data_IF_652039189634
#
_entry.id   IF_652039189634
#
_cell.length_a   1.000
_cell.length_b   1.000
_cell.length_c   1.000
_cell.angle_alpha   90.00
_cell.angle_beta   90.00
_cell.angle_gamma   90.00
#
_symmetry.space_group_name_H-M   'P 1'
#
loop_
_entity.id
_entity.type
_entity.pdbx_description
1 polymer ?
#
# COMPACT_ATOMS: atom_id res chain seq x y z
N UNK A 1 -8.83 -17.33 -19.53
CA UNK A 1 -7.74 -16.76 -19.48
C UNK A 1 -7.50 -15.28 -20.21
N UNK A 2 -7.44 -14.45 -19.52
CA UNK A 2 -7.47 -13.21 -19.52
C UNK A 2 -5.43 -12.37 -19.82
N UNK A 3 -5.31 -12.06 -20.84
CA UNK A 3 -3.62 -11.72 -20.84
C UNK A 3 -3.87 -9.81 -21.16
N UNK A 4 -2.49 -9.09 -19.52
CA UNK A 4 -2.02 -8.32 -19.30
C UNK A 4 -0.64 -7.75 -20.75
N UNK A 5 -1.13 -6.62 -20.94
CA UNK A 5 -0.04 -6.33 -21.56
C UNK A 5 0.60 -5.31 -21.02
N UNK A 6 1.86 -5.20 -20.37
CA UNK A 6 2.59 -4.00 -19.94
C UNK A 6 3.64 -3.28 -20.02
N UNK A 7 3.61 -1.64 -20.38
CA UNK A 7 4.64 -1.09 -20.56
C UNK A 7 5.69 -0.78 -20.02
N UNK A 8 6.85 -1.29 -19.31
CA UNK A 8 7.92 -1.32 -18.77
C UNK A 8 9.36 -0.25 -18.93
N UNK A 9 10.23 0.06 -18.38
CA UNK A 9 11.32 0.36 -18.79
C UNK A 9 12.14 -0.54 -19.11
N UNK A 10 13.16 -0.77 -19.82
CA UNK A 10 14.14 -1.71 -20.36
C UNK A 10 15.14 -2.45 -19.44
N UNK A 11 15.59 -1.07 -18.82
CA UNK A 11 16.65 -1.39 -17.68
C UNK A 11 15.85 -2.08 -16.41
N UNK A 12 14.57 -1.49 -15.85
CA UNK A 12 13.41 -2.12 -15.09
C UNK A 12 12.86 -3.38 -15.57
N UNK A 13 13.39 -3.84 -16.66
CA UNK A 13 13.07 -5.17 -16.87
C UNK A 13 13.99 -6.32 -16.69
N UNK A 14 15.20 -5.85 -17.30
CA UNK A 14 16.16 -6.06 -16.73
C UNK A 14 16.69 -6.90 -15.47
N UNK A 15 17.15 -5.42 -14.70
CA UNK A 15 17.12 -5.73 -13.35
C UNK A 15 16.03 -6.74 -12.34
N UNK A 16 14.64 -6.45 -12.52
CA UNK A 16 13.91 -6.90 -11.88
C UNK A 16 13.67 -8.95 -12.16
N UNK A 17 13.89 -9.07 -13.63
CA UNK A 17 14.07 -10.48 -14.42
C UNK A 17 14.93 -10.93 -13.12
N UNK A 18 16.39 -10.44 -13.62
CA UNK A 18 17.48 -11.21 -12.40
C UNK A 18 17.08 -11.32 -10.81
N UNK A 19 16.73 -10.45 -10.62
CA UNK A 19 16.30 -10.71 -9.34
C UNK A 19 14.99 -11.99 -8.56
N UNK A 20 14.20 -11.83 -9.85
CA UNK A 20 12.92 -12.46 -9.82
C UNK A 20 13.41 -13.85 -10.14
N UNK A 21 14.65 -14.51 -11.00
CA UNK A 21 14.90 -15.67 -11.20
C UNK A 21 16.12 -16.15 -10.20
N UNK A 22 16.35 -15.24 -9.43
CA UNK A 22 17.32 -15.67 -8.12
C UNK A 22 16.05 -15.98 -6.67
N UNK A 23 15.27 -15.55 -6.93
CA UNK A 23 14.09 -15.64 -6.20
C UNK A 23 12.90 -16.77 -6.38
N UNK A 24 13.70 -17.40 -7.70
CA UNK A 24 13.19 -18.67 -8.18
C UNK A 24 11.48 -18.61 -8.87
N UNK A 25 10.99 -17.27 -8.53
CA UNK A 25 9.73 -16.48 -9.28
C UNK A 25 9.05 -16.05 -10.21
N UNK A 26 8.65 -16.47 -11.32
CA UNK A 26 8.25 -16.09 -12.22
C UNK A 26 7.43 -14.64 -12.23
N UNK A 27 7.99 -13.16 -13.37
CA UNK A 27 6.98 -12.46 -13.34
C UNK A 27 5.75 -12.42 -13.65
N UNK A 28 5.13 -13.54 -14.32
CA UNK A 28 3.33 -13.82 -14.27
C UNK A 28 2.91 -13.90 -13.08
N UNK A 29 3.78 -14.78 -12.46
CA UNK A 29 3.55 -15.05 -11.14
C UNK A 29 3.65 -14.36 -9.83
N UNK A 30 4.46 -13.33 -9.81
CA UNK A 30 4.28 -12.04 -8.95
C UNK A 30 2.95 -11.31 -9.18
N UNK A 31 2.72 -10.66 -10.87
CA UNK A 31 1.95 -10.20 -10.94
C UNK A 31 0.43 -10.52 -10.76
N UNK A 32 0.31 -12.24 -10.92
CA UNK A 32 -1.05 -13.02 -10.32
C UNK A 32 -1.03 -12.50 -8.77
N UNK A 33 0.22 -13.05 -7.80
CA UNK A 33 -0.13 -12.43 -6.44
C UNK A 33 -0.08 -11.20 -5.98
N UNK A 34 0.23 -9.86 -6.93
CA UNK A 34 0.08 -8.86 -6.58
C UNK A 34 -1.52 -8.41 -6.98
N UNK A 35 -2.46 -8.52 -7.68
CA UNK A 35 -3.52 -8.61 -8.67
C UNK A 35 -4.15 -9.32 -7.13
N UNK A 36 -4.06 -10.74 -6.83
CA UNK A 36 -5.08 -11.15 -6.23
C UNK A 36 -5.16 -10.44 -4.67
N UNK A 37 -4.12 -10.12 -4.34
CA UNK A 37 -3.90 -9.30 -2.83
C UNK A 37 -4.57 -7.88 -3.18
N UNK A 38 -4.23 -7.68 -4.20
CA UNK A 38 -5.27 -5.99 -4.47
C UNK A 38 -7.06 -6.40 -4.20
N UNK A 39 -7.28 -7.75 -4.74
CA UNK A 39 -8.62 -7.85 -5.45
C UNK A 39 -9.37 -8.71 -3.95
N UNK A 40 -8.53 -9.25 -2.93
CA UNK A 40 -8.93 -9.62 -1.58
C UNK A 40 -9.10 -8.28 -0.64
N UNK A 41 -7.67 -7.96 -0.73
CA UNK A 41 -7.53 -6.52 0.85
C UNK A 41 -7.93 -5.49 0.07
N UNK A 42 -8.07 -5.09 -0.76
CA UNK A 42 -8.75 -3.39 -1.51
C UNK A 42 -7.27 -2.71 -0.98
N UNK A 43 -5.97 -3.18 -1.31
CA UNK A 43 -5.05 -2.44 -0.89
C UNK A 43 -3.83 -2.89 -1.68
N UNK A 44 -2.65 -1.68 -1.77
CA UNK A 44 -1.62 -2.63 -2.39
C UNK A 44 -0.83 -3.26 -1.28
N UNK A 45 -0.14 -4.07 -1.66
CA UNK A 45 0.82 -4.87 -1.31
C UNK A 45 2.37 -4.14 -0.42
N UNK A 46 2.66 -3.15 -1.30
CA UNK A 46 3.54 -2.38 -0.81
C UNK A 46 2.68 -0.86 -0.50
N UNK A 47 3.48 -0.45 0.33
CA UNK A 47 2.94 1.01 1.34
C UNK A 47 3.48 1.78 0.17
N UNK A 48 2.32 2.97 -0.46
CA UNK A 48 2.36 3.77 -1.33
C UNK A 48 3.33 4.72 -0.47
N UNK A 49 4.68 5.32 -0.54
CA UNK A 49 5.49 6.36 0.44
C UNK A 49 4.40 7.65 0.69
N UNK A 50 3.38 7.66 0.44
CA UNK A 50 2.35 9.10 0.60
C UNK A 50 1.52 8.89 2.06
N UNK A 51 1.59 7.93 2.57
CA UNK A 51 1.71 7.67 4.21
C UNK A 51 3.41 8.51 4.74
N UNK A 52 3.66 9.18 5.14
CA UNK A 52 4.49 10.10 5.69
C UNK A 52 4.71 9.10 7.08
N UNK A 53 5.92 8.85 7.87
CA UNK A 53 5.61 8.61 9.16
C UNK A 53 5.40 9.28 10.16
N UNK A 54 4.64 10.23 9.65
CA UNK A 54 3.83 11.18 10.73
C UNK A 54 2.48 11.01 10.72
N UNK A 55 2.17 10.48 9.16
CA UNK A 55 0.54 10.30 9.26
C UNK A 55 0.21 9.07 9.91
N UNK A 56 1.62 8.26 10.02
CA UNK A 56 1.40 7.09 10.94
C UNK A 56 1.41 7.17 12.24
N UNK A 57 1.75 8.25 12.84
CA UNK A 57 2.14 8.42 14.17
C UNK A 57 0.64 9.20 14.46
N UNK A 58 0.06 10.06 13.50
CA UNK A 58 -1.22 10.73 13.70
C UNK A 58 -2.51 9.35 13.59
N UNK A 59 -2.57 8.46 13.21
CA UNK A 59 -3.76 7.71 12.93
C UNK A 59 -3.18 6.37 14.24
N UNK A 60 -2.33 6.84 14.97
CA UNK A 60 -2.17 5.79 15.87
C UNK A 60 -2.61 6.52 17.36
N UNK A 61 -2.03 8.15 17.08
CA UNK A 61 -2.97 8.94 18.23
C UNK A 61 -4.42 8.94 18.06
N UNK A 62 -5.37 9.07 16.74
CA UNK A 62 -6.31 9.27 16.88
C UNK A 62 -7.03 7.70 16.98
N UNK A 63 -6.75 6.54 17.12
CA UNK A 63 -6.90 5.38 17.19
C UNK A 63 -7.04 5.20 18.58
N UNK A 64 -5.61 5.69 19.31
CA UNK A 64 -6.20 5.30 20.99
C UNK A 64 -7.06 6.59 21.41
N UNK A 65 -7.30 7.42 21.04
CA UNK A 65 -8.16 8.79 21.32
C UNK A 65 -9.78 8.15 21.00
N UNK A 66 -9.85 7.13 19.88
CA UNK A 66 -11.31 6.74 19.68
C UNK A 66 -11.75 6.00 20.55
N UNK A 67 -10.56 5.27 21.25
CA UNK A 67 -11.13 4.05 22.55
C UNK A 67 -11.60 4.34 23.37
N UNK A 68 -11.07 5.93 24.14
CA UNK A 68 -11.99 6.28 24.66
C UNK A 68 -12.09 7.85 24.90
N UNK A 69 -12.87 8.23 24.22
CA UNK A 69 -13.37 9.23 23.64
C UNK A 69 -14.00 10.51 24.46
N UNK A 70 -12.97 11.55 24.91
CA UNK A 70 -13.10 12.40 25.34
C UNK A 70 -14.00 13.67 24.62
N UNK A 71 -15.05 13.75 24.25
CA UNK A 71 -15.68 15.02 23.31
C UNK A 71 -16.60 15.96 24.22
N UNK A 72 -15.79 17.26 23.85
CA UNK A 72 -16.43 18.35 24.18
C UNK A 72 -16.94 19.02 22.70
N UNK A 73 -18.69 19.69 23.62
CA UNK A 73 -19.05 20.59 22.38
C UNK A 73 -18.66 21.81 23.01
N UNK A 74 -18.27 22.61 21.62
CA UNK A 74 -17.37 23.88 21.52
C UNK A 74 -18.46 24.25 20.41
N UNK A 75 -18.58 26.12 21.00
CA UNK A 75 -18.99 26.80 19.72
C UNK A 75 -17.81 27.52 18.82
N UNK A 76 -18.47 27.87 18.01
CA UNK A 76 -16.76 28.72 16.64
C UNK A 76 -16.84 29.73 17.49
N UNK A 77 -17.91 30.75 18.37
CA UNK A 77 -17.24 31.73 19.23
C UNK A 77 -16.16 31.37 20.67
N UNK A 78 -16.21 29.47 20.57
CA UNK A 78 -15.22 29.44 21.80
C UNK A 78 -13.78 28.84 21.55
N UNK A 79 -13.70 28.86 20.10
CA UNK A 79 -12.76 27.52 19.63
C UNK A 79 -10.99 28.43 19.83
#
# INVERSE_FOLDING_TARGET
MASINIRIDDDLKQRSFAELKKLGVTPSELLHQTLQYVAEHGKLPFKAALLSEEDEALIAVVTERLTAPQRVKVKLDEL
#
